data_IF_352769677726
#
_entry.id   IF_352769677726
#
_cell.length_a   1.000
_cell.length_b   1.000
_cell.length_c   1.000
_cell.angle_alpha   90.00
_cell.angle_beta   90.00
_cell.angle_gamma   90.00
#
_symmetry.space_group_name_H-M   'P 1'
#
loop_
_entity.id
_entity.type
_entity.pdbx_description
1 polymer ?
#
# COMPACT_ATOMS: atom_id res chain seq x y z
N UNK A 1 -25.30 -8.54 -5.72
CA UNK A 1 -25.32 -7.83 -4.42
C UNK A 1 -24.61 -8.12 -3.58
N UNK A 2 -25.19 -9.31 -3.25
CA UNK A 2 -24.57 -9.86 -1.72
C UNK A 2 -22.85 -10.28 -1.90
N UNK A 3 -22.38 -10.72 -3.23
CA UNK A 3 -20.99 -10.57 -3.21
C UNK A 3 -20.46 -9.47 -3.30
N UNK A 4 -20.76 -8.48 -3.51
CA UNK A 4 -20.07 -7.27 -3.54
C UNK A 4 -20.00 -6.52 -2.40
N UNK A 5 -20.57 -7.41 -1.36
CA UNK A 5 -21.08 -6.60 0.07
C UNK A 5 -22.15 -5.21 0.00
N UNK A 6 -23.13 -5.35 -0.86
CA UNK A 6 -23.45 -4.44 -0.96
C UNK A 6 -25.22 -4.35 -0.37
N UNK A 7 -25.12 -5.44 0.19
CA UNK A 7 -26.67 -6.09 0.24
C UNK A 7 -25.95 -7.30 1.66
N UNK A 8 -26.56 -7.03 3.01
CA UNK A 8 -26.49 -8.02 3.72
C UNK A 8 -27.80 -8.64 3.98
N UNK A 9 -28.22 -10.41 4.16
CA UNK A 9 -29.42 -10.84 4.62
C UNK A 9 -28.91 -11.76 5.71
N UNK A 10 -30.41 -10.75 6.98
CA UNK A 10 -30.76 -11.44 7.91
C UNK A 10 -31.63 -12.21 7.95
N UNK A 11 -31.04 -13.29 8.44
CA UNK A 11 -32.29 -14.58 8.53
C UNK A 11 -33.32 -14.99 9.54
N UNK A 12 -34.70 -14.57 10.14
CA UNK A 12 -35.38 -14.89 10.82
C UNK A 12 -36.49 -14.33 11.03
N UNK A 13 -37.33 -13.81 12.06
CA UNK A 13 -38.46 -13.18 12.35
C UNK A 13 -37.79 -11.75 12.28
N UNK A 14 -38.49 -11.26 11.37
CA UNK A 14 -37.86 -9.76 11.18
C UNK A 14 -36.68 -9.40 10.73
N UNK A 15 -35.89 -10.55 9.77
CA UNK A 15 -34.68 -10.39 8.55
C UNK A 15 -35.71 -10.03 7.23
N UNK A 16 -34.43 -9.72 6.76
CA UNK A 16 -34.49 -9.14 4.96
C UNK A 16 -33.49 -8.68 4.61
N UNK A 17 -33.41 -8.29 3.59
CA UNK A 17 -32.22 -7.28 2.82
C UNK A 17 -32.29 -6.02 3.19
N UNK A 18 -31.25 -5.30 3.49
CA UNK A 18 -30.16 -4.60 3.85
C UNK A 18 -29.22 -4.01 3.33
N UNK A 19 -29.05 -2.77 3.10
CA UNK A 19 -28.22 -2.02 2.57
C UNK A 19 -26.81 -2.48 3.62
N UNK A 20 -25.85 -3.09 3.56
CA UNK A 20 -24.64 -2.73 3.86
C UNK A 20 -23.85 -1.71 4.37
N UNK A 21 -23.23 -1.79 5.44
CA UNK A 21 -22.16 -0.71 5.04
C UNK A 21 -21.07 -0.68 4.04
N UNK A 22 -20.71 -0.12 3.04
CA UNK A 22 -19.62 -0.45 2.09
C UNK A 22 -18.46 -1.03 2.78
N UNK A 23 -17.72 -2.20 2.37
CA UNK A 23 -16.64 -2.32 2.96
C UNK A 23 -15.69 -2.38 1.72
N UNK A 24 -14.65 -1.03 1.77
CA UNK A 24 -13.70 -1.27 1.43
C UNK A 24 -12.89 -2.62 0.93
N UNK A 25 -12.48 -3.43 2.24
CA UNK A 25 -11.44 -4.42 1.33
C UNK A 25 -12.38 -5.70 0.79
N UNK A 26 -13.74 -5.72 0.72
CA UNK A 26 -14.21 -6.39 -0.25
C UNK A 26 -14.20 -6.23 -1.68
N UNK A 27 -14.35 -4.82 -2.20
CA UNK A 27 -14.00 -4.15 -3.30
C UNK A 27 -12.54 -4.30 -3.92
N UNK A 28 -11.80 -4.11 -2.67
CA UNK A 28 -10.27 -3.87 -3.18
C UNK A 28 -10.18 -5.34 -3.94
N UNK A 29 -10.92 -6.45 -3.06
CA UNK A 29 -10.41 -7.76 -3.45
C UNK A 29 -10.44 -8.48 -4.79
N UNK A 30 -12.51 -7.34 -4.91
CA UNK A 30 -12.80 -7.70 -6.07
C UNK A 30 -12.09 -6.80 -7.52
N UNK A 31 -11.50 -6.17 -7.05
CA UNK A 31 -10.57 -5.11 -7.95
C UNK A 31 -9.84 -5.48 -8.19
N UNK A 32 -8.88 -6.53 -7.34
CA UNK A 32 -7.49 -7.19 -7.67
C UNK A 32 -7.52 -8.50 -8.30
N UNK A 33 -8.59 -9.15 -7.83
CA UNK A 33 -9.43 -10.13 -8.68
C UNK A 33 -9.18 -9.63 -10.41
N UNK A 34 -10.10 -8.71 -10.74
CA UNK A 34 -10.64 -8.11 -11.93
C UNK A 34 -9.20 -8.14 -12.28
N UNK A 35 -8.17 -7.10 -12.09
CA UNK A 35 -7.19 -6.76 -12.51
C UNK A 35 -6.24 -7.90 -12.68
N UNK A 36 -5.77 -9.17 -12.53
CA UNK A 36 -5.16 -9.86 -12.22
C UNK A 36 -5.97 -10.98 -13.79
N UNK A 37 -7.17 -10.43 -14.01
CA UNK A 37 -7.81 -11.41 -15.11
C UNK A 37 -7.55 -10.66 -15.97
N UNK A 38 -7.31 -9.28 -16.13
CA UNK A 38 -6.93 -8.25 -17.26
C UNK A 38 -5.90 -8.52 -17.75
N UNK A 39 -4.60 -9.51 -17.68
CA UNK A 39 -3.52 -9.24 -18.34
C UNK A 39 -2.87 -7.83 -17.85
N UNK A 40 -3.12 -7.78 -17.10
CA UNK A 40 -2.09 -5.88 -16.76
C UNK A 40 -0.78 -6.18 -16.44
N UNK A 41 0.07 -5.68 -17.13
CA UNK A 41 1.22 -5.58 -17.05
C UNK A 41 1.68 -4.87 -15.25
N UNK A 42 3.27 -5.67 -14.90
CA UNK A 42 3.33 -4.76 -13.66
C UNK A 42 4.02 -3.49 -13.91
N UNK A 43 4.46 -2.88 -15.11
CA UNK A 43 4.69 -1.68 -15.48
C UNK A 43 3.49 -1.43 -15.21
N UNK A 44 2.02 -0.97 -15.87
CA UNK A 44 0.70 -0.60 -15.44
C UNK A 44 0.58 -0.53 -14.44
N UNK A 45 0.62 -1.63 -12.95
CA UNK A 45 0.49 -1.68 -12.01
C UNK A 45 1.46 -0.54 -10.54
N UNK A 46 2.53 -0.65 -11.42
CA UNK A 46 3.59 0.21 -10.84
C UNK A 46 3.10 2.10 -10.98
N UNK A 47 2.96 1.93 -12.53
CA UNK A 47 2.66 3.26 -12.85
C UNK A 47 1.32 4.13 -11.82
N UNK A 48 0.16 3.14 -11.85
CA UNK A 48 -0.68 3.10 -10.78
C UNK A 48 -0.77 3.29 -9.10
N UNK A 49 0.15 2.50 -8.61
CA UNK A 49 0.69 2.85 -7.73
C UNK A 49 1.22 3.85 -6.99
N UNK A 50 2.35 4.28 -7.97
CA UNK A 50 3.25 5.55 -8.01
C UNK A 50 2.04 6.79 -7.87
N UNK A 51 1.03 7.09 -8.81
CA UNK A 51 -0.16 7.85 -8.53
C UNK A 51 -0.51 7.81 -7.10
N UNK A 52 -0.78 6.56 -6.99
CA UNK A 52 -2.06 6.83 -5.56
C UNK A 52 -1.11 6.98 -4.31
N UNK A 53 0.08 6.70 -4.05
CA UNK A 53 1.11 6.49 -3.04
C UNK A 53 1.44 8.11 -3.16
N UNK A 54 2.11 8.66 -4.04
CA UNK A 54 2.58 9.87 -3.98
C UNK A 54 1.43 11.14 -4.10
N UNK A 55 0.29 10.79 -4.37
CA UNK A 55 -1.19 11.76 -3.72
C UNK A 55 -1.22 12.01 -2.35
N UNK A 56 -1.50 10.46 -2.28
CA UNK A 56 -1.36 9.74 -0.30
C UNK A 56 -0.50 10.66 0.23
N UNK A 57 0.95 10.38 0.07
CA UNK A 57 2.00 11.07 0.76
C UNK A 57 1.97 12.85 1.09
N UNK A 58 1.25 13.16 -0.21
CA UNK A 58 1.32 14.59 -0.35
C UNK A 58 0.27 15.05 0.90
N UNK A 59 -0.77 14.58 1.06
CA UNK A 59 -2.17 14.74 1.66
C UNK A 59 -1.80 14.18 2.86
N UNK A 60 -1.35 13.19 2.96
CA UNK A 60 -0.67 12.57 4.39
C UNK A 60 0.17 13.64 5.19
N UNK A 61 0.99 14.56 4.77
CA UNK A 61 1.46 15.53 5.14
C UNK A 61 0.79 16.74 5.76
N UNK A 62 -0.14 17.14 4.76
CA UNK A 62 -1.06 18.19 4.97
C UNK A 62 -2.61 17.95 6.59
N UNK A 63 -2.89 16.26 6.80
CA UNK A 63 -3.80 15.66 6.88
C UNK A 63 -3.11 14.65 8.07
N UNK A 64 -2.32 14.65 8.38
CA UNK A 64 -2.09 13.28 9.72
C UNK A 64 -2.13 13.81 10.75
N UNK A 65 -3.07 13.10 11.45
CA UNK A 65 -3.21 13.20 12.81
C UNK A 65 -2.17 12.54 13.72
N UNK A 66 -1.75 13.32 15.59
CA UNK A 66 -1.10 12.35 16.43
C UNK A 66 -0.94 11.02 16.30
N UNK A 67 -2.24 10.25 16.23
CA UNK A 67 -2.57 9.08 16.20
C UNK A 67 -1.66 8.39 14.98
N UNK A 68 -2.10 9.10 13.94
CA UNK A 68 -1.15 8.48 12.59
C UNK A 68 -0.11 8.53 12.56
N UNK A 69 0.61 9.71 12.86
CA UNK A 69 2.20 9.40 13.28
C UNK A 69 2.79 8.36 14.20
N UNK A 70 2.03 8.21 14.90
CA UNK A 70 2.51 7.43 16.46
C UNK A 70 2.30 5.94 15.38
N UNK A 71 1.64 5.59 14.34
CA UNK A 71 1.05 4.67 14.14
C UNK A 71 2.55 4.35 13.26
N UNK A 72 2.88 4.92 12.42
CA UNK A 72 3.97 5.27 11.27
C UNK A 72 5.05 5.09 12.37
N UNK A 73 5.41 5.52 13.06
CA UNK A 73 6.57 5.00 14.35
C UNK A 73 6.81 3.65 14.67
N UNK A 74 5.64 3.32 15.06
CA UNK A 74 5.32 1.80 15.26
C UNK A 74 5.91 0.84 14.25
N UNK A 75 5.02 0.98 13.37
CA UNK A 75 5.58 0.33 11.98
C UNK A 75 6.91 0.36 11.46
N UNK A 76 7.49 1.27 12.14
CA UNK A 76 9.12 1.78 11.69
C UNK A 76 9.61 1.08 12.56
N UNK A 77 9.58 0.66 13.42
CA UNK A 77 10.25 0.28 14.70
C UNK A 77 10.05 -1.43 14.45
N UNK A 78 8.91 -2.02 14.15
CA UNK A 78 8.70 -3.18 13.57
C UNK A 78 9.23 -3.74 11.98
N UNK A 79 9.62 -2.72 11.04
CA UNK A 79 10.18 -2.81 10.05
C UNK A 79 12.01 -2.92 10.69
N UNK A 80 12.47 -2.38 11.37
CA UNK A 80 13.87 -2.54 11.64
C UNK A 80 13.77 -3.88 12.76
N UNK A 81 12.88 -4.27 13.54
CA UNK A 81 12.79 -5.27 14.04
C UNK A 81 13.24 -6.97 13.10
N UNK A 82 11.87 -6.66 11.87
CA UNK A 82 12.30 -8.11 10.99
C UNK A 82 13.50 -7.92 9.77
N UNK A 83 14.10 -6.94 10.33
CA UNK A 83 14.92 -6.40 8.58
C UNK A 83 16.21 -7.81 8.24
N UNK A 84 16.18 -8.37 8.72
CA UNK A 84 16.68 -9.65 8.29
C UNK A 84 15.35 -10.97 7.80
N UNK A 85 14.55 -10.78 7.96
CA UNK A 85 13.17 -11.68 7.57
C UNK A 85 12.53 -10.64 6.37
N UNK A 86 13.30 -11.51 5.27
CA UNK A 86 12.73 -10.79 4.00
C UNK A 86 11.29 -10.30 3.25
N UNK A 87 10.12 -11.76 4.04
CA UNK A 87 9.28 -11.99 3.57
C UNK A 87 8.28 -10.60 5.07
N UNK A 88 8.87 -11.26 6.27
CA UNK A 88 8.46 -10.18 7.12
C UNK A 88 8.37 -9.04 6.94
N UNK A 89 9.88 -8.08 6.39
CA UNK A 89 10.02 -7.15 5.92
C UNK A 89 9.05 -6.59 4.81
N UNK A 90 8.96 -7.31 3.56
CA UNK A 90 7.86 -7.32 2.64
C UNK A 90 6.63 -6.62 3.07
N UNK A 91 5.75 -7.44 4.19
CA UNK A 91 5.09 -7.35 4.43
C UNK A 91 4.62 -5.74 5.49
N UNK A 92 5.89 -5.36 6.40
CA UNK A 92 5.86 -4.59 7.04
C UNK A 92 5.74 -3.49 6.11
N UNK A 93 6.93 -3.45 4.88
CA UNK A 93 6.77 -1.72 4.02
C UNK A 93 5.58 -1.85 2.82
N UNK A 94 4.82 -3.00 3.40
CA UNK A 94 2.73 -2.77 2.97
C UNK A 94 2.08 -1.84 3.67
N UNK A 95 2.70 -2.41 4.84
CA UNK A 95 1.95 -2.09 6.27
C UNK A 95 2.18 -0.26 6.40
N UNK A 96 3.25 -0.22 6.52
CA UNK A 96 3.66 1.27 6.02
C UNK A 96 3.19 2.07 5.01
N UNK A 97 3.14 2.09 4.08
CA UNK A 97 3.15 2.23 2.63
C UNK A 97 0.75 2.96 2.98
N UNK A 98 0.61 1.80 3.37
CA UNK A 98 -1.10 2.04 3.73
C UNK A 98 -0.86 2.78 4.76
N UNK A 99 0.00 3.09 5.89
CA UNK A 99 -0.43 3.84 6.62
C UNK A 99 -0.39 5.03 6.63
N UNK A 100 1.10 5.28 5.92
CA UNK A 100 0.97 6.74 4.90
C UNK A 100 -0.60 7.04 4.30
N UNK A 101 -1.35 6.21 3.53
CA UNK A 101 -2.33 6.50 2.70
C UNK A 101 -3.54 6.49 3.66
N UNK A 102 -3.43 5.80 4.61
CA UNK A 102 -4.69 6.64 5.66
C UNK A 102 -4.51 7.71 6.24
N UNK A 103 -3.17 7.80 6.74
CA UNK A 103 -2.69 9.60 7.47
C UNK A 103 -2.98 10.46 6.15
N UNK A 104 -3.47 9.69 5.33
CA UNK A 104 -4.12 10.89 4.25
C UNK A 104 -5.20 11.71 4.34
N UNK A 105 -6.21 11.04 5.66
CA UNK A 105 -7.48 10.64 5.46
C UNK A 105 -8.33 10.48 4.57
N UNK A 106 -7.84 10.15 3.30
CA UNK A 106 -8.95 9.63 2.12
C UNK A 106 -8.38 8.11 1.89
N UNK A 107 -10.48 7.69 2.29
CA UNK A 107 -10.47 6.69 2.33
C UNK A 107 -10.67 5.77 0.62
N UNK A 108 -10.68 6.82 -0.64
CA UNK A 108 -10.13 6.15 -1.93
C UNK A 108 -9.00 5.93 -2.21
N UNK A 109 -7.97 6.85 -1.99
CA UNK A 109 -6.73 6.35 -1.85
C UNK A 109 -6.21 5.22 -1.21
N UNK A 110 -6.66 4.96 -0.18
CA UNK A 110 -6.71 3.81 1.00
C UNK A 110 -7.56 1.92 0.08
N UNK A 111 -8.19 2.74 -0.68
CA UNK A 111 -9.44 1.44 -1.23
C UNK A 111 -8.42 1.25 -2.39
N UNK A 112 -7.98 1.97 -3.22
CA UNK A 112 -7.32 1.50 -4.70
C UNK A 112 -5.66 1.24 -4.26
N UNK A 113 -4.92 1.74 -3.01
CA UNK A 113 -3.59 1.50 -2.90
C UNK A 113 -3.94 -0.05 -2.46
N UNK A 114 -5.07 -0.23 -1.44
CA UNK A 114 -4.94 -2.05 -1.17
C UNK A 114 -5.52 -3.11 -2.11
N UNK A 115 -6.07 -2.47 -3.52
CA UNK A 115 -6.41 -3.17 -4.61
C UNK A 115 -5.24 -3.87 -5.26
N UNK A 116 -4.43 -2.47 -5.35
CA UNK A 116 -3.07 -2.48 -6.01
C UNK A 116 -1.66 -3.65 -5.17
N UNK A 117 -1.99 -3.68 -4.25
CA UNK A 117 -0.96 -4.06 -3.13
C UNK A 117 -1.29 -5.67 -3.15
N UNK A 118 -2.85 -5.86 -2.99
CA UNK A 118 -3.18 -7.60 -3.12
C UNK A 118 -2.65 -8.20 -4.42
N UNK A 119 -2.65 -7.44 -5.88
CA UNK A 119 -2.06 -7.50 -7.09
C UNK A 119 -0.77 -7.64 -7.35
N UNK A 120 -0.18 -7.30 -6.97
CA UNK A 120 1.16 -6.69 -7.42
C UNK A 120 2.24 -6.94 -6.30
N UNK A 121 1.78 -7.41 -5.06
CA UNK A 121 2.74 -7.75 -4.12
C UNK A 121 3.17 -9.10 -4.04
N UNK A 122 4.46 -9.95 -4.37
CA UNK A 122 4.92 -10.88 -3.88
C UNK A 122 4.94 -11.12 -2.41
N UNK A 123 4.44 -12.72 -1.96
CA UNK A 123 4.88 -12.82 -0.48
C UNK A 123 6.32 -13.01 -0.31
N UNK A 124 7.19 -12.99 -1.56
CA UNK A 124 8.59 -13.09 -0.78
C UNK A 124 9.48 -11.92 -2.27
N UNK A 125 10.30 -11.41 -1.38
CA UNK A 125 11.03 -10.46 -2.44
C UNK A 125 12.61 -10.92 -2.41
N UNK A 126 12.75 -12.29 -3.27
CA UNK A 126 14.35 -12.98 -3.40
C UNK A 126 15.25 -11.50 -3.62
N UNK A 127 14.76 -10.49 -4.19
CA UNK A 127 15.90 -9.64 -4.21
C UNK A 127 16.50 -8.81 -3.08
N UNK A 128 15.13 -8.83 -2.39
CA UNK A 128 15.48 -7.56 -0.80
C UNK A 128 16.93 -8.06 -0.25
N UNK A 129 18.05 -7.65 -0.59
CA UNK A 129 19.33 -7.54 0.31
C UNK A 129 19.51 -6.91 1.42
N UNK A 130 19.76 -6.98 2.71
CA UNK A 130 19.87 -6.30 3.81
C UNK A 130 20.53 -5.18 3.77
N UNK A 131 21.40 -4.41 2.67
CA UNK A 131 21.55 -3.20 2.58
C UNK A 131 20.34 -2.71 1.64
N UNK A 132 20.00 -2.89 0.99
CA UNK A 132 18.39 -2.64 0.19
C UNK A 132 17.57 -2.36 1.38
N UNK A 133 17.10 -3.35 2.36
CA UNK A 133 16.15 -3.23 3.14
C UNK A 133 16.89 -1.81 4.18
N UNK A 134 17.79 -2.09 4.85
CA UNK A 134 17.88 -0.76 5.28
C UNK A 134 17.76 0.70 4.46
N UNK A 135 18.14 0.77 2.98
CA UNK A 135 18.16 1.80 2.51
C UNK A 135 16.43 2.17 2.46
N UNK A 136 15.79 1.42 2.64
CA UNK A 136 14.28 1.44 2.48
C UNK A 136 13.52 2.00 3.73
N UNK A 137 14.29 1.18 4.55
CA UNK A 137 14.07 1.81 6.37
C UNK A 137 14.28 3.41 6.42
N UNK A 138 15.76 3.69 5.60
CA UNK A 138 16.39 4.88 6.42
C UNK A 138 15.14 6.30 5.08
N UNK A 139 14.50 5.56 4.14
CA UNK A 139 13.69 6.49 3.19
C UNK A 139 12.43 6.51 3.80
N UNK A 140 12.03 5.36 4.20
CA UNK A 140 10.32 5.57 5.15
C UNK A 140 10.43 6.50 6.01
N UNK A 141 11.61 6.56 7.03
CA UNK A 141 12.10 7.05 8.26
C UNK A 141 11.81 8.57 7.56
N UNK A 142 12.60 9.12 6.77
CA UNK A 142 12.69 10.31 6.26
C UNK A 142 10.80 10.79 5.79
N UNK A 143 10.31 9.72 5.20
CA UNK A 143 9.21 10.09 4.47
C UNK A 143 8.53 10.45 5.85
N UNK A 144 8.00 9.88 6.54
CA UNK A 144 7.74 9.85 8.15
C UNK A 144 7.93 11.38 9.23
N UNK A 145 9.10 11.47 8.80
CA UNK A 145 9.66 12.63 9.24
C UNK A 145 9.35 14.42 8.68
N UNK A 146 9.29 14.42 7.23
CA UNK A 146 8.67 14.77 6.04
C UNK A 146 6.84 15.32 6.56
N UNK A 147 5.98 14.17 6.57
CA UNK A 147 4.84 14.21 7.06
C UNK A 147 4.92 14.71 8.41
N UNK A 148 5.21 14.55 9.60
CA UNK A 148 5.66 15.18 10.94
C UNK A 148 5.56 16.51 10.58
N UNK A 149 6.85 16.78 10.10
CA UNK A 149 7.27 18.20 9.64
C UNK A 149 6.27 18.97 8.61
N UNK A 150 5.32 18.54 8.21
CA UNK A 150 4.19 19.29 7.23
C UNK A 150 4.80 19.36 5.68
N UNK A 151 5.83 19.44 5.38
CA UNK A 151 6.66 19.89 4.29
C UNK A 151 5.72 18.23 3.19
N UNK A 152 4.41 18.84 2.69
CA UNK A 152 3.78 17.96 1.26
C UNK A 152 4.74 18.33 0.46
N UNK A 153 5.08 19.23 -0.21
CA UNK A 153 6.36 19.19 -1.38
C UNK A 153 7.48 18.07 -1.52
N UNK A 154 8.04 18.33 -0.13
CA UNK A 154 9.26 16.78 -0.30
C UNK A 154 8.76 15.63 0.08
N UNK A 155 7.58 15.53 1.07
CA UNK A 155 6.88 14.30 1.12
C UNK A 155 6.62 13.62 -0.08
N UNK A 156 5.86 14.13 -0.96
CA UNK A 156 5.61 14.03 -2.31
C UNK A 156 6.52 13.47 -3.30
N UNK A 157 7.95 14.60 -3.39
CA UNK A 157 9.22 13.89 -4.44
C UNK A 157 9.76 12.85 -3.73
N UNK A 158 9.97 12.59 -2.59
CA UNK A 158 10.51 11.63 -1.89
C UNK A 158 9.66 10.44 -2.15
N UNK A 159 8.22 10.26 -1.61
CA UNK A 159 7.63 8.88 -1.97
C UNK A 159 7.36 8.50 -3.39
N UNK A 160 7.95 9.53 -4.57
CA UNK A 160 7.81 9.60 -5.81
C UNK A 160 9.13 8.83 -6.06
N UNK A 161 9.96 9.55 -5.62
CA UNK A 161 11.98 8.48 -6.36
C UNK A 161 11.45 7.25 -5.24
N UNK A 162 11.25 7.54 -4.70
CA UNK A 162 10.86 5.89 -3.48
C UNK A 162 10.35 4.83 -4.80
N UNK A 163 9.29 5.37 -4.89
CA UNK A 163 8.32 4.36 -5.76
C UNK A 163 9.08 3.48 -7.30
N UNK A 164 9.28 4.71 -7.73
CA UNK A 164 10.05 4.98 -8.93
C UNK A 164 11.34 3.47 -8.99
N UNK A 165 12.24 4.03 -7.47
CA UNK A 165 13.48 2.82 -7.19
C UNK A 165 12.51 1.37 -6.94
N UNK A 166 11.56 1.64 -6.38
CA UNK A 166 10.95 0.08 -6.37
C UNK A 166 10.44 -0.70 -7.73
N UNK A 167 10.09 0.49 -8.32
CA UNK A 167 9.61 0.20 -9.89
C UNK A 167 10.07 -0.67 -10.60
N UNK A 168 11.43 0.40 -10.84
CA UNK A 168 12.65 -0.21 -11.99
C UNK A 168 13.13 -1.26 -11.18
N UNK A 169 13.39 -1.93 -10.30
CA UNK A 169 13.55 -3.52 -9.51
C UNK A 169 12.94 -4.70 -9.44
N UNK A 170 11.11 -4.09 -9.37
CA UNK A 170 10.22 -5.00 -9.88
C UNK A 170 10.12 -5.37 -11.61
N UNK A 171 10.17 -4.31 -12.31
CA UNK A 171 10.22 -4.49 -13.69
C UNK A 171 11.75 -5.16 -14.13
N UNK A 172 12.60 -5.20 -13.96
CA UNK A 172 13.77 -6.14 -13.69
C UNK A 172 13.66 -7.31 -13.81
N UNK A 173 12.91 -7.71 -12.04
CA UNK A 173 12.71 -9.15 -11.60
C UNK A 173 11.81 -9.75 -13.01
N UNK A 174 10.85 -9.04 -13.39
CA UNK A 174 9.49 -9.32 -14.21
C UNK A 174 10.24 -9.87 -15.42
N UNK A 175 11.00 -8.83 -16.12
CA UNK A 175 12.02 -9.61 -17.02
C UNK A 175 12.96 -10.52 -17.18
N UNK A 176 13.25 -10.94 -15.96
CA UNK A 176 14.06 -11.88 -15.42
C UNK A 176 13.54 -13.10 -15.73
N UNK A 177 11.97 -13.49 -15.08
CA UNK A 177 11.50 -14.06 -15.21
C UNK A 177 11.04 -14.69 -16.89
N UNK A 178 10.65 -13.90 -17.13
CA UNK A 178 9.81 -14.15 -18.42
C UNK A 178 11.28 -14.59 -19.55
N UNK A 179 12.48 -14.39 -19.48
CA UNK A 179 13.47 -15.00 -20.05
C UNK A 179 13.82 -16.29 -20.21
N UNK A 180 13.83 -16.83 -19.04
CA UNK A 180 14.35 -18.91 -18.94
C UNK A 180 13.09 -19.06 -18.99
#
# INVERSE_FOLDING_TARGET
PQALGVVEIKVGAGGGARIAQGNPQLFSQALAVQLSLSGISVQEMMDAQRAVETTAAEIAAEKARPEDLEKLRVILAEHEAVIDDSAAYTRSCMRFHLAVAEASQNRVLVAQLLSLQHTSWPAENPTLTLPVARHILEVHREIADLIESRDAAATRRLMDDHVKMIRARRISEDTARHCC
#
